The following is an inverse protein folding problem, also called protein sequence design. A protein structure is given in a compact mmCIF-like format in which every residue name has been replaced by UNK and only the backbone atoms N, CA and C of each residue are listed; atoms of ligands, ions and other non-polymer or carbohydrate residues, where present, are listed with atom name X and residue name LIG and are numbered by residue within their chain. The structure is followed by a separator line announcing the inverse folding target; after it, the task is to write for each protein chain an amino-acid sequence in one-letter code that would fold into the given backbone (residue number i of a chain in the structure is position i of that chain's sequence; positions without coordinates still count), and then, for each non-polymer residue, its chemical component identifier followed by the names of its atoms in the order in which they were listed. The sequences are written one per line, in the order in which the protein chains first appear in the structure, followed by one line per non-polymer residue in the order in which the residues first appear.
data_IF_991319794447
#
_entry.id   IF_991319794447
#
_cell.length_a   1.000
_cell.length_b   1.000
_cell.length_c   1.000
_cell.angle_alpha   90.00
_cell.angle_beta   90.00
_cell.angle_gamma   90.00
#
_symmetry.space_group_name_H-M   'P 1'
#
loop_
_entity.id
_entity.type
_entity.pdbx_description
1 polymer ?
#
# COMPACT_ATOMS: atom_id res chain seq x y z
N UNK A 1 -7.65 8.64 25.51
CA UNK A 1 -6.94 9.84 25.78
C UNK A 1 -7.60 10.26 26.93
N UNK A 2 -7.72 10.13 28.38
CA UNK A 2 -8.44 10.26 29.21
C UNK A 2 -8.01 11.84 29.73
N UNK A 3 -6.50 12.17 29.36
CA UNK A 3 -6.30 13.73 29.77
C UNK A 3 -7.72 14.69 29.56
N UNK A 4 -7.56 15.92 30.15
CA UNK A 4 -8.78 16.74 29.93
C UNK A 4 -8.52 17.63 28.62
N UNK A 5 -8.63 17.80 27.56
CA UNK A 5 -8.08 18.60 26.46
C UNK A 5 -7.80 17.14 25.23
N UNK A 6 -7.48 16.24 26.13
CA UNK A 6 -6.88 15.09 25.31
C UNK A 6 -5.16 15.79 25.10
N UNK A 7 -4.40 14.93 25.50
CA UNK A 7 -2.81 14.53 25.22
C UNK A 7 -2.07 14.34 24.19
N UNK A 8 -3.01 13.73 23.20
CA UNK A 8 -2.82 13.49 21.57
C UNK A 8 -1.86 12.02 21.75
N UNK A 9 -1.84 11.47 23.12
CA UNK A 9 -1.14 10.36 23.21
C UNK A 9 -1.73 9.03 22.05
N UNK A 10 -3.01 9.21 22.10
CA UNK A 10 -3.74 8.04 21.15
C UNK A 10 -3.02 8.61 19.70
N UNK A 11 -2.89 9.67 19.35
CA UNK A 11 -2.05 9.77 17.66
C UNK A 11 -0.77 9.51 17.69
N UNK A 12 -0.07 10.02 18.88
CA UNK A 12 1.18 9.57 18.91
C UNK A 12 1.61 8.01 19.04
N UNK A 13 0.36 6.80 19.68
CA UNK A 13 0.28 5.65 19.53
C UNK A 13 0.42 5.46 18.10
N UNK A 14 -0.57 5.71 17.17
CA UNK A 14 -0.40 5.47 15.52
C UNK A 14 0.96 5.57 15.32
N UNK A 15 1.60 6.28 15.41
CA UNK A 15 2.91 6.94 14.76
C UNK A 15 4.14 5.76 15.40
N UNK A 16 4.05 5.78 16.54
CA UNK A 16 5.08 4.60 17.65
C UNK A 16 4.71 3.52 17.68
N UNK A 17 3.64 2.53 16.96
CA UNK A 17 2.81 1.58 17.58
C UNK A 17 3.65 0.37 17.72
N UNK A 18 5.17 0.25 16.88
CA UNK A 18 5.83 -1.15 16.57
C UNK A 18 6.64 -0.87 17.77
N UNK A 19 7.59 0.43 18.42
CA UNK A 19 8.26 0.47 19.28
C UNK A 19 7.58 0.25 20.99
N UNK A 20 6.70 0.52 20.36
CA UNK A 20 5.23 0.49 21.87
C UNK A 20 4.82 -0.96 22.31
N UNK A 21 4.57 -1.79 21.09
CA UNK A 21 4.39 -3.10 21.24
C UNK A 21 6.07 -4.12 21.49
N UNK A 22 7.07 -3.59 20.86
CA UNK A 22 8.24 -3.75 21.37
C UNK A 22 8.48 -3.58 22.68
N UNK A 23 8.27 -2.72 23.13
CA UNK A 23 8.63 -2.10 24.43
C UNK A 23 7.89 -3.39 25.07
N UNK A 24 6.43 -3.28 25.11
CA UNK A 24 5.43 -3.81 26.20
C UNK A 24 5.57 -5.70 25.63
N UNK A 25 6.07 -6.11 25.04
CA UNK A 25 6.86 -7.15 24.42
C UNK A 25 8.07 -7.88 25.62
N UNK A 26 9.17 -6.79 25.55
CA UNK A 26 9.86 -6.98 26.33
C UNK A 26 10.00 -6.94 27.87
N UNK A 27 8.51 -6.35 28.03
CA UNK A 27 8.54 -5.78 29.87
C UNK A 27 7.62 -7.30 30.06
N UNK A 28 6.83 -8.06 29.09
CA UNK A 28 6.45 -8.98 29.68
C UNK A 28 7.31 -10.22 29.26
N UNK A 29 8.25 -9.90 28.68
CA UNK A 29 9.53 -11.33 29.31
C UNK A 29 10.72 -11.20 29.75
N UNK A 30 10.82 -10.21 30.46
CA UNK A 30 11.45 -9.75 31.39
C UNK A 30 11.03 -10.10 32.97
N UNK A 31 9.43 -10.27 32.84
CA UNK A 31 8.85 -10.63 34.20
C UNK A 31 8.03 -11.78 34.53
N UNK A 32 9.13 -12.71 35.42
CA UNK A 32 8.57 -14.02 35.76
C UNK A 32 7.37 -14.27 36.31
N UNK A 33 6.40 -13.30 37.06
CA UNK A 33 5.41 -13.43 37.43
C UNK A 33 4.35 -14.65 36.99
N UNK A 34 3.92 -15.27 38.21
CA UNK A 34 2.98 -16.40 36.98
C UNK A 34 1.76 -15.79 36.60
N UNK A 35 1.19 -14.64 36.93
CA UNK A 35 -0.29 -14.06 36.50
C UNK A 35 0.12 -12.38 36.28
N UNK A 36 -0.02 -11.47 37.00
CA UNK A 36 0.29 -10.37 36.94
C UNK A 36 0.67 -9.73 37.98
N UNK A 37 1.69 -8.27 38.24
CA UNK A 37 2.35 -7.72 39.08
C UNK A 37 2.57 -6.38 38.33
N UNK A 38 2.85 -5.67 39.61
CA UNK A 38 3.29 -4.07 39.00
C UNK A 38 4.91 -3.97 38.58
N UNK A 39 5.32 -4.70 38.14
CA UNK A 39 6.33 -4.63 37.35
C UNK A 39 6.44 -5.16 35.53
N UNK A 40 4.84 -5.75 35.54
CA UNK A 40 4.27 -5.84 34.10
C UNK A 40 3.04 -5.40 33.60
N UNK A 41 2.07 -5.71 34.00
CA UNK A 41 0.59 -5.12 33.98
C UNK A 41 -0.28 -4.71 34.83
N UNK A 42 -0.04 -4.85 36.16
CA UNK A 42 -0.07 -4.33 37.42
C UNK A 42 -0.21 -2.39 37.40
N UNK A 43 -0.85 -1.60 36.95
CA UNK A 43 -0.60 -0.15 37.20
C UNK A 43 -1.65 0.50 38.30
N UNK A 44 -1.58 1.77 38.42
CA UNK A 44 -2.83 2.68 39.55
C UNK A 44 -3.95 2.26 38.83
N UNK A 45 -4.55 2.06 37.97
CA UNK A 45 -5.81 1.96 37.17
C UNK A 45 -6.29 0.40 37.22
N UNK A 46 -4.96 -0.14 36.42
CA UNK A 46 -5.42 -1.71 36.39
C UNK A 46 -5.52 -2.06 37.87
N UNK A 47 -4.81 -2.26 38.74
CA UNK A 47 -5.13 -2.98 39.94
C UNK A 47 -6.63 -3.13 40.38
N UNK A 48 -7.95 -2.52 39.87
CA UNK A 48 -8.84 -3.41 40.12
C UNK A 48 -9.28 -4.59 39.99
N UNK A 49 -9.08 -4.77 38.57
CA UNK A 49 -9.30 -5.68 37.34
C UNK A 49 -7.92 -6.81 37.41
N UNK A 50 -7.47 -7.20 38.24
CA UNK A 50 -6.14 -8.23 38.68
C UNK A 50 -6.47 -9.08 37.59
N UNK A 51 -7.89 -9.66 38.34
CA UNK A 51 -8.45 -11.38 38.47
C UNK A 51 -8.65 -11.09 36.68
N UNK A 52 -8.46 -10.36 35.34
CA UNK A 52 -8.35 -10.64 34.54
C UNK A 52 -7.71 -10.28 33.93
N UNK A 53 -6.51 -9.98 34.42
CA UNK A 53 -4.94 -9.52 34.08
C UNK A 53 -4.31 -11.05 33.93
N UNK A 54 -3.50 -11.37 33.31
CA UNK A 54 -2.78 -12.66 32.62
C UNK A 54 -1.24 -12.61 32.17
N UNK A 55 -0.51 -12.18 32.42
CA UNK A 55 0.91 -12.14 31.83
C UNK A 55 1.46 -13.34 30.69
N UNK A 56 1.12 -14.65 31.01
CA UNK A 56 1.42 -15.31 29.78
C UNK A 56 0.23 -15.28 28.43
N UNK A 57 -0.71 -15.10 28.50
CA UNK A 57 -1.82 -15.20 27.70
C UNK A 57 -1.66 -13.91 26.94
N UNK A 58 -0.96 -12.14 27.82
CA UNK A 58 -0.86 -11.08 27.10
C UNK A 58 0.28 -11.45 26.37
N UNK A 59 1.53 -11.92 26.97
CA UNK A 59 2.77 -11.99 26.28
C UNK A 59 2.26 -13.34 25.05
N UNK A 60 1.63 -14.12 24.74
CA UNK A 60 1.54 -14.93 23.79
C UNK A 60 0.88 -14.05 22.86
N UNK A 61 -0.44 -13.18 23.05
CA UNK A 61 -0.98 -12.37 22.59
C UNK A 61 0.21 -11.29 21.52
N UNK A 62 1.19 -11.03 22.03
CA UNK A 62 2.35 -10.21 21.85
C UNK A 62 3.26 -10.83 20.91
N UNK A 63 3.87 -11.86 21.13
CA UNK A 63 4.42 -12.33 20.49
C UNK A 63 4.02 -12.70 19.16
N UNK A 64 2.31 -13.04 19.05
CA UNK A 64 2.09 -12.96 17.73
C UNK A 64 1.40 -11.69 17.07
N UNK A 65 1.64 -10.58 17.73
CA UNK A 65 1.28 -9.21 16.95
C UNK A 65 2.35 -8.85 16.25
N UNK A 66 3.54 -9.18 17.33
CA UNK A 66 4.81 -8.55 16.87
C UNK A 66 5.53 -9.65 15.56
N UNK A 67 5.35 -10.87 16.33
CA UNK A 67 5.71 -11.91 14.98
C UNK A 67 4.95 -11.10 13.62
N UNK A 68 3.61 -11.24 13.61
CA UNK A 68 3.13 -10.36 12.53
C UNK A 68 3.68 -8.93 11.57
N UNK A 69 4.08 -8.24 12.53
CA UNK A 69 4.23 -7.31 11.66
C UNK A 69 6.30 -7.24 11.79
N UNK A 70 6.86 -8.10 12.17
CA UNK A 70 8.43 -8.33 11.39
C UNK A 70 8.10 -8.71 10.20
N UNK A 71 8.90 -8.11 9.25
CA UNK A 71 9.21 -8.77 7.85
C UNK A 71 10.04 -10.55 8.54
N UNK A 72 9.37 -11.06 6.69
CA UNK A 72 10.40 -12.13 7.00
C UNK A 72 11.87 -12.02 7.50
N UNK A 73 13.26 -12.63 7.56
CA UNK A 73 14.45 -12.39 7.70
C UNK A 73 14.83 -12.51 5.99
N UNK A 74 14.64 -13.18 5.45
CA UNK A 74 14.57 -13.17 3.44
C UNK A 74 14.39 -11.92 3.15
N UNK A 75 13.00 -11.17 3.42
CA UNK A 75 12.80 -10.09 3.19
C UNK A 75 13.50 -8.81 3.27
N UNK A 76 13.89 -9.10 5.10
CA UNK A 76 15.16 -8.47 5.67
C UNK A 76 16.33 -8.05 5.25
N UNK A 77 16.59 -9.16 4.72
CA UNK A 77 18.03 -9.30 3.68
C UNK A 77 17.92 -8.50 2.59
N UNK A 78 17.08 -8.66 1.20
CA UNK A 78 16.83 -7.93 0.57
C UNK A 78 16.47 -6.51 0.81
N UNK A 79 15.94 -6.20 1.63
CA UNK A 79 15.22 -4.43 1.84
C UNK A 79 15.13 -4.92 3.71
N UNK A 80 16.16 -3.76 3.81
CA UNK A 80 16.34 -3.66 4.77
C UNK A 80 15.08 -2.78 5.58
N UNK A 81 14.77 -2.91 6.77
CA UNK A 81 13.99 -2.09 7.71
C UNK A 81 12.93 -1.67 6.97
N UNK A 82 12.48 -3.23 6.26
CA UNK A 82 11.03 -3.52 6.03
C UNK A 82 10.33 -4.14 7.25
N UNK A 83 8.91 -3.65 7.22
CA UNK A 83 7.84 -4.65 7.92
C UNK A 83 6.93 -5.04 7.51
N UNK A 84 6.03 -5.63 8.00
CA UNK A 84 4.76 -6.03 7.33
C UNK A 84 3.61 -5.07 7.58
N UNK A 85 3.02 -5.01 6.62
CA UNK A 85 1.57 -4.54 6.51
C UNK A 85 0.79 -5.12 7.11
N UNK A 86 0.10 -4.87 8.30
CA UNK A 86 -0.65 -5.62 9.43
C UNK A 86 -2.37 -5.17 8.81
N UNK A 87 -2.43 -4.16 8.35
CA UNK A 87 -4.13 -3.89 7.47
C UNK A 87 -3.78 -4.66 6.47
N UNK A 88 -4.96 -4.63 5.68
CA UNK A 88 -4.94 -5.09 4.14
C UNK A 88 -5.06 -3.42 3.23
N UNK A 89 -3.94 -3.68 1.85
CA UNK A 89 -3.44 -2.31 1.68
C UNK A 89 -4.89 -1.95 1.28
N UNK A 90 -5.83 -2.17 0.73
CA UNK A 90 -6.82 -1.17 0.68
C UNK A 90 -6.87 -0.25 2.17
N UNK A 91 -7.27 -0.64 3.41
CA UNK A 91 -7.21 -0.17 4.42
C UNK A 91 -6.07 0.81 4.52
N UNK A 92 -5.64 0.56 4.64
CA UNK A 92 -3.88 1.04 4.52
C UNK A 92 -4.03 2.68 3.39
N UNK A 93 -4.31 2.23 2.41
CA UNK A 93 -4.50 3.23 0.99
C UNK A 93 -5.50 4.44 1.35
N UNK A 94 -6.49 4.37 2.31
CA UNK A 94 -7.43 5.09 2.44
C UNK A 94 -6.46 6.01 3.89
N UNK A 95 -5.85 5.15 4.66
CA UNK A 95 -5.61 5.84 5.47
C UNK A 95 -4.78 7.10 5.09
N UNK A 96 -3.70 6.53 4.05
CA UNK A 96 -2.55 7.40 3.92
C UNK A 96 -3.45 9.32 3.21
N UNK A 97 -4.37 8.49 1.70
CA UNK A 97 -5.43 9.43 1.87
C UNK A 97 -6.08 10.38 2.38
N UNK A 98 -6.31 10.08 3.51
CA UNK A 98 -7.27 10.70 4.39
C UNK A 98 -6.22 11.90 4.83
N UNK A 99 -4.99 11.81 4.84
CA UNK A 99 -4.38 12.41 5.87
C UNK A 99 -3.57 13.90 4.39
N UNK A 100 -4.08 13.84 3.26
CA UNK A 100 -3.40 14.37 2.45
C UNK A 100 -2.00 14.97 2.34
N UNK A 101 -1.25 14.50 3.21
CA UNK A 101 0.12 14.76 2.64
C UNK A 101 1.07 13.99 1.84
N UNK A 102 0.76 13.65 0.89
CA UNK A 102 0.76 12.86 -0.21
C UNK A 102 0.86 14.28 -1.67
N UNK A 103 2.53 13.91 -1.88
CA UNK A 103 3.24 14.53 -3.47
C UNK A 103 2.33 13.68 -4.67
N UNK A 104 2.92 12.36 -4.14
CA UNK A 104 3.04 11.19 -5.56
C UNK A 104 2.37 10.54 -5.28
N UNK A 105 1.89 9.48 -6.24
CA UNK A 105 1.40 7.92 -5.81
C UNK A 105 2.03 7.32 -7.33
N UNK A 106 2.44 5.84 -7.15
CA UNK A 106 2.63 5.01 -7.92
C UNK A 106 2.35 3.91 -7.77
N UNK A 107 0.97 3.24 -8.82
CA UNK A 107 0.49 2.00 -8.74
C UNK A 107 1.06 1.24 -9.54
N UNK A 108 1.41 -0.09 -9.20
CA UNK A 108 1.65 -1.01 -9.92
C UNK A 108 1.08 -1.89 -10.18
N UNK A 109 1.07 -2.21 -12.02
CA UNK A 109 -0.17 -3.07 -12.05
C UNK A 109 0.96 -4.46 -13.13
N UNK A 110 -0.39 -5.30 -13.57
CA UNK A 110 -0.13 -6.05 -14.16
C UNK A 110 0.70 -6.07 -15.33
N UNK A 111 1.12 -6.50 -16.65
CA UNK A 111 1.13 -6.43 -17.82
C UNK A 111 -0.50 -6.81 -19.15
N UNK A 112 -0.69 -7.91 -18.35
CA UNK A 112 -2.04 -8.24 -18.39
C UNK A 112 -3.10 -7.42 -18.24
N UNK A 113 -2.97 -6.32 -19.08
CA UNK A 113 -3.89 -5.01 -18.85
C UNK A 113 -5.52 -5.66 -19.22
N UNK A 114 -5.64 -6.69 -20.07
CA UNK A 114 -6.89 -7.23 -20.68
C UNK A 114 -7.96 -7.77 -19.25
N UNK A 115 -6.77 -8.29 -18.58
CA UNK A 115 -7.77 -8.32 -17.46
C UNK A 115 -8.25 -7.29 -16.38
N UNK A 116 -7.50 -6.39 -16.98
CA UNK A 116 -7.99 -5.47 -15.59
C UNK A 116 -9.25 -4.37 -15.92
N UNK A 117 -10.43 -4.30 -14.84
CA UNK A 117 -11.65 -3.60 -15.66
C UNK A 117 -11.29 -2.25 -14.52
N UNK A 118 -11.57 -1.27 -14.83
CA UNK A 118 -11.95 0.44 -14.44
C UNK A 118 -12.26 -0.01 -13.16
N UNK A 119 -13.78 -0.73 -13.52
CA UNK A 119 -15.17 -0.68 -12.03
C UNK A 119 -14.90 -1.39 -11.07
N UNK A 120 -14.08 -2.36 -11.53
CA UNK A 120 -13.58 -3.12 -10.18
C UNK A 120 -12.55 -3.10 -9.23
N UNK A 121 -11.59 -2.04 -10.11
CA UNK A 121 -10.68 -1.34 -9.17
C UNK A 121 -11.22 -0.33 -7.70
N UNK A 122 -10.48 -1.18 -7.00
CA UNK A 122 -11.00 -0.67 -5.42
C UNK A 122 -10.85 0.88 -5.79
N UNK A 123 -9.50 1.63 -6.01
CA UNK A 123 -8.99 3.01 -6.21
C UNK A 123 -8.94 3.71 -7.21
N UNK A 124 -9.45 3.17 -8.17
CA UNK A 124 -9.22 4.38 -8.81
C UNK A 124 -10.20 5.42 -8.73
N UNK A 125 -11.20 5.56 -8.19
CA UNK A 125 -12.14 6.93 -7.96
C UNK A 125 -10.93 7.75 -7.26
N UNK A 126 -10.65 7.28 -5.94
CA UNK A 126 -10.01 7.54 -5.36
C UNK A 126 -8.18 8.33 -6.05
N UNK A 127 -8.03 7.79 -6.97
CA UNK A 127 -6.77 7.80 -7.56
C UNK A 127 -7.16 9.22 -8.41
N UNK A 128 -8.16 9.21 -9.09
CA UNK A 128 -8.83 10.66 -9.81
C UNK A 128 -8.89 11.78 -9.24
N UNK A 129 -9.62 11.82 -8.09
CA UNK A 129 -10.02 13.00 -7.10
C UNK A 129 -8.71 13.48 -6.68
N UNK A 130 -7.39 12.61 -6.20
CA UNK A 130 -6.16 12.72 -6.10
C UNK A 130 -5.31 13.92 -7.20
N UNK A 131 -5.51 13.13 -8.58
CA UNK A 131 -5.25 13.29 -9.14
C UNK A 131 -5.44 15.14 -9.49
N UNK A 132 -6.76 15.21 -9.58
CA UNK A 132 -7.66 16.77 -9.61
C UNK A 132 -7.07 17.38 -8.45
N UNK A 133 -6.45 16.95 -7.10
CA UNK A 133 -5.93 17.56 -6.23
C UNK A 133 -4.82 18.39 -6.78
N UNK A 134 -3.75 17.79 -7.53
CA UNK A 134 -2.70 17.88 -7.92
C UNK A 134 -1.79 17.09 -7.40
N UNK A 135 -2.10 15.69 -6.71
CA UNK A 135 -1.27 15.14 -6.58
C UNK A 135 -0.76 14.11 -8.08
N UNK A 136 0.18 14.04 -8.28
CA UNK A 136 1.49 13.37 -9.20
C UNK A 136 1.05 11.30 -9.28
N UNK A 137 0.07 11.42 -9.86
CA UNK A 137 -0.97 10.05 -9.63
C UNK A 137 -0.27 9.39 -11.20
N UNK A 138 0.04 8.36 -11.29
CA UNK A 138 0.82 7.62 -12.47
C UNK A 138 0.73 6.09 -12.22
N UNK A 139 0.26 5.04 -13.10
CA UNK A 139 0.08 3.70 -13.48
C UNK A 139 2.15 3.25 -13.88
N UNK A 140 2.25 2.00 -13.32
CA UNK A 140 3.30 1.79 -13.42
C UNK A 140 3.41 0.34 -13.95
N UNK A 141 3.75 0.30 -15.43
CA UNK A 141 3.82 -1.10 -16.60
C UNK A 141 4.79 -1.66 -16.26
N UNK A 142 5.34 -3.12 -15.92
CA UNK A 142 6.42 -3.50 -16.13
C UNK A 142 7.05 -3.67 -17.41
N UNK A 143 6.32 -3.06 -18.81
CA UNK A 143 6.70 -2.93 -20.03
C UNK A 143 5.72 -2.13 -20.75
N UNK A 144 6.10 -1.55 -21.63
CA UNK A 144 5.31 -0.97 -22.82
C UNK A 144 3.74 -2.09 -23.17
N UNK A 145 2.54 -2.06 -22.78
CA UNK A 145 1.85 -3.31 -23.56
C UNK A 145 1.71 -3.03 -24.80
N UNK A 146 1.78 -4.64 -25.33
CA UNK A 146 1.69 -5.01 -26.56
C UNK A 146 0.05 -4.98 -27.09
N UNK A 147 -0.19 -3.82 -27.77
CA UNK A 147 -1.84 -3.64 -27.90
C UNK A 147 -2.54 -3.96 -28.57
N UNK A 148 -2.08 -5.03 -29.74
CA UNK A 148 -2.19 -6.38 -30.14
C UNK A 148 -2.92 -7.45 -29.18
N UNK A 149 -2.45 -7.35 -28.32
CA UNK A 149 -3.38 -8.19 -26.80
C UNK A 149 -4.38 -7.62 -26.09
N UNK A 150 -4.97 -6.05 -26.33
CA UNK A 150 -5.63 -5.40 -25.61
C UNK A 150 -6.89 -5.86 -26.91
N UNK A 151 -7.61 -7.12 -26.17
CA UNK A 151 -8.83 -7.27 -27.03
C UNK A 151 -10.03 -7.23 -26.48
N UNK A 152 -10.46 -6.36 -25.24
CA UNK A 152 -11.66 -6.12 -24.45
C UNK A 152 -12.01 -5.01 -24.61
N UNK A 153 -13.10 -4.46 -24.65
CA UNK A 153 -13.62 -2.78 -24.48
C UNK A 153 -13.20 -2.88 -22.69
N UNK A 154 -12.93 -3.64 -21.89
CA UNK A 154 -12.97 -3.38 -20.24
C UNK A 154 -11.66 -2.74 -20.22
N UNK A 155 -10.75 -3.15 -21.18
CA UNK A 155 -8.99 -3.18 -21.19
C UNK A 155 -9.16 -1.31 -21.63
N UNK A 156 -9.79 -1.35 -22.42
CA UNK A 156 -9.91 0.09 -23.21
C UNK A 156 -10.43 1.01 -22.33
N UNK A 157 -11.30 0.85 -21.45
CA UNK A 157 -11.99 1.72 -20.50
C UNK A 157 -11.03 1.79 -19.82
N UNK A 158 -10.29 1.10 -18.88
CA UNK A 158 -9.40 1.22 -18.17
C UNK A 158 -8.20 2.02 -18.30
N UNK A 159 -7.52 2.01 -19.68
CA UNK A 159 -6.85 2.58 -20.34
C UNK A 159 -6.93 4.43 -20.29
N UNK A 160 -8.49 4.16 -20.92
CA UNK A 160 -8.87 5.73 -20.80
C UNK A 160 -9.26 6.17 -19.72
N UNK A 161 -9.32 5.83 -18.52
CA UNK A 161 -9.41 6.49 -17.91
C UNK A 161 -8.09 6.62 -16.68
N UNK A 162 -7.12 5.71 -17.18
CA UNK A 162 -5.59 6.03 -16.84
C UNK A 162 -5.10 7.14 -17.82
N UNK A 163 -5.80 7.19 -19.04
CA UNK A 163 -4.87 8.51 -19.70
C UNK A 163 -5.40 10.04 -19.14
N UNK A 164 -6.28 9.82 -18.35
CA UNK A 164 -6.35 11.08 -17.35
C UNK A 164 -5.00 11.30 -16.11
N UNK A 165 -4.62 10.13 -16.09
CA UNK A 165 -3.34 10.08 -15.11
C UNK A 165 -1.99 9.84 -15.87
N UNK A 166 -0.99 10.13 -15.52
CA UNK A 166 0.23 9.52 -16.09
C UNK A 166 0.76 8.12 -15.98
N UNK A 167 0.80 7.36 -17.50
CA UNK A 167 1.46 5.91 -17.60
C UNK A 167 2.88 5.97 -17.33
N UNK A 168 3.56 4.93 -16.91
CA UNK A 168 5.36 5.10 -16.95
C UNK A 168 5.42 3.36 -16.97
N UNK A 169 6.33 3.10 -17.37
CA UNK A 169 7.09 1.88 -17.55
C UNK A 169 8.41 2.15 -16.86
N UNK A 170 8.58 0.79 -16.06
CA UNK A 170 9.25 0.38 -15.13
C UNK A 170 10.78 0.08 -15.81
N UNK A 171 11.98 0.72 -15.49
CA UNK A 171 13.45 0.83 -16.09
C UNK A 171 13.81 -0.80 -15.52
N UNK A 172 13.57 -0.35 -14.22
CA UNK A 172 14.40 -1.76 -12.92
C UNK A 172 13.14 -2.28 -12.05
N UNK A 173 13.98 -3.40 -11.71
CA UNK A 173 12.71 -4.09 -10.79
C UNK A 173 13.67 -4.09 -9.37
N UNK A 174 13.02 -4.55 -8.17
CA UNK A 174 12.97 -5.06 -6.68
C UNK A 174 13.76 -5.99 -7.15
N UNK A 175 14.68 -6.65 -6.11
CA UNK A 175 15.29 -7.78 -5.94
C UNK A 175 14.93 -8.92 -6.56
N UNK A 176 14.63 -10.09 -6.90
CA UNK A 176 14.43 -11.32 -7.22
C UNK A 176 13.23 -11.76 -6.60
N UNK A 177 12.16 -11.92 -7.37
CA UNK A 177 10.70 -12.48 -6.08
C UNK A 177 10.12 -11.83 -5.09
N UNK A 178 10.71 -10.25 -5.20
CA UNK A 178 9.79 -9.17 -4.45
C UNK A 178 8.68 -8.00 -6.04
N UNK A 179 7.69 -7.93 -6.10
CA UNK A 179 6.71 -7.43 -6.27
C UNK A 179 6.67 -5.83 -5.74
N UNK A 180 7.15 -5.14 -6.96
CA UNK A 180 6.31 -3.60 -6.12
C UNK A 180 4.91 -3.32 -6.07
N UNK A 181 4.13 -2.85 -5.49
CA UNK A 181 2.62 -2.84 -5.45
C UNK A 181 2.18 -1.18 -5.25
N UNK A 182 3.09 -0.44 -4.54
CA UNK A 182 2.79 0.73 -4.37
C UNK A 182 3.67 1.75 -3.88
N UNK A 183 4.05 3.00 -4.53
CA UNK A 183 5.13 3.77 -3.87
C UNK A 183 4.11 5.49 -3.56
N UNK A 184 4.31 5.47 -2.48
CA UNK A 184 4.21 6.93 -1.85
C UNK A 184 4.63 7.98 -1.90
N UNK A 185 4.93 9.10 -2.52
CA UNK A 185 5.61 9.82 -2.24
C UNK A 185 4.69 11.20 -1.01
N UNK A 186 5.62 11.17 0.37
CA UNK A 186 5.29 12.45 0.65
C UNK A 186 5.60 13.55 0.81
N UNK A 187 5.10 14.81 1.02
CA UNK A 187 4.94 16.51 0.77
C UNK A 187 6.44 16.71 1.57
N UNK A 188 6.97 16.10 2.44
CA UNK A 188 8.46 15.75 3.34
C UNK A 188 9.40 14.84 2.55
N UNK A 189 9.02 14.66 1.96
CA UNK A 189 10.23 13.56 0.47
C UNK A 189 10.76 12.77 0.85
N UNK A 190 9.18 12.00 1.89
CA UNK A 190 9.56 10.45 2.41
C UNK A 190 8.92 9.71 1.45
N UNK A 191 9.59 8.97 0.93
CA UNK A 191 9.22 7.31 -0.30
C UNK A 191 8.78 6.46 0.77
N UNK A 192 7.37 6.10 0.69
CA UNK A 192 7.19 4.92 1.25
C UNK A 192 7.18 3.86 0.27
N UNK A 193 7.52 2.48 -0.41
CA UNK A 193 7.01 1.50 -1.60
C UNK A 193 7.13 0.22 -0.50
N UNK A 194 5.85 -0.12 -1.08
CA UNK A 194 4.85 -0.90 -0.39
C UNK A 194 5.00 -1.89 -1.55
N UNK A 195 5.33 -3.24 -0.92
CA UNK A 195 5.85 -4.75 -1.95
C UNK A 195 5.88 -6.04 -1.55
N UNK A 196 5.78 -6.54 -2.67
CA UNK A 196 4.88 -8.23 -1.57
C UNK A 196 5.71 -9.15 -2.47
N UNK A 197 5.69 -10.80 -2.02
CA UNK A 197 6.09 -11.89 -2.34
C UNK A 197 4.71 -12.61 -2.61
N UNK A 198 4.61 -12.63 -3.43
CA UNK A 198 3.30 -13.87 -4.42
C UNK A 198 1.89 -12.75 -4.33
N UNK A 199 2.23 -11.85 -4.54
CA UNK A 199 0.90 -10.78 -4.36
C UNK A 199 0.20 -10.93 -5.90
N UNK A 200 -1.12 -10.49 -5.88
CA UNK A 200 -1.91 -10.46 -6.95
C UNK A 200 -1.80 -9.21 -7.37
N UNK A 201 -1.34 -9.23 -8.84
CA UNK A 201 -1.47 -7.84 -9.26
C UNK A 201 -2.03 -7.75 -10.97
N UNK A 202 -2.48 -8.96 -11.07
CA UNK A 202 -3.32 -9.61 -12.57
C UNK A 202 -4.87 -9.22 -12.74
N UNK A 203 -5.47 -9.14 -11.86
CA UNK A 203 -6.83 -8.84 -11.36
C UNK A 203 -7.26 -7.36 -10.34
N UNK A 204 -7.81 -6.57 -11.50
CA UNK A 204 -7.87 -5.42 -10.48
C UNK A 204 -8.69 -5.75 -9.46
N UNK A 205 -9.94 -6.25 -9.48
CA UNK A 205 -10.50 -6.42 -7.53
C UNK A 205 -9.86 -7.51 -6.66
N UNK A 206 -8.86 -7.50 -7.10
CA UNK A 206 -8.08 -8.82 -6.49
C UNK A 206 -6.69 -7.76 -6.05
N UNK A 207 -5.93 -6.73 -6.56
CA UNK A 207 -5.22 -5.95 -6.77
C UNK A 207 -4.30 -6.15 -5.23
N UNK A 208 -3.11 -6.73 -4.80
CA UNK A 208 -2.47 -6.26 -3.57
C UNK A 208 -2.86 -7.54 -2.67
N UNK A 209 -3.88 -8.44 -2.51
CA UNK A 209 -4.21 -9.57 -1.98
C UNK A 209 -3.13 -10.38 -1.81
N UNK A 210 -2.23 -10.64 -0.56
CA UNK A 210 -0.87 -11.61 -0.02
C UNK A 210 -0.39 -10.30 0.95
N UNK A 211 0.78 -10.99 1.16
CA UNK A 211 1.99 -10.48 2.52
C UNK A 211 2.54 -9.57 1.75
N UNK A 212 2.10 -8.29 2.24
CA UNK A 212 1.93 -6.94 1.95
C UNK A 212 3.52 -6.47 3.07
N UNK A 213 4.50 -5.67 2.41
CA UNK A 213 5.61 -5.02 2.99
C UNK A 213 5.61 -3.70 2.73
N UNK A 214 6.48 -3.03 3.74
CA UNK A 214 6.66 -1.51 3.85
C UNK A 214 8.37 -1.11 4.20
N UNK A 215 8.89 -0.30 3.26
CA UNK A 215 9.69 0.09 3.19
C UNK A 215 9.78 2.01 3.18
N UNK A 216 10.91 2.42 3.88
CA UNK A 216 10.73 3.68 3.97
C UNK A 216 12.19 4.24 2.92
N UNK A 217 13.17 3.10 2.59
CA UNK A 217 14.94 3.19 2.00
C UNK A 217 14.08 3.87 0.63
N UNK A 218 15.39 4.50 0.59
CA UNK A 218 15.14 5.34 -0.87
C UNK A 218 15.28 4.36 -1.80
N UNK A 219 14.52 3.97 -2.56
CA UNK A 219 14.03 3.00 -3.83
C UNK A 219 15.37 3.33 -4.93
N UNK A 220 15.75 2.58 -5.52
CA UNK A 220 15.91 2.58 -6.79
C UNK A 220 15.09 2.55 -8.07
N UNK A 221 13.81 2.34 -8.11
CA UNK A 221 13.07 2.10 -9.03
C UNK A 221 13.12 3.29 -9.71
N UNK A 222 13.27 3.56 -10.53
CA UNK A 222 12.78 4.16 -12.02
C UNK A 222 12.20 3.84 -13.35
N UNK A 223 11.80 5.12 -13.63
CA UNK A 223 10.34 5.03 -14.51
C UNK A 223 10.60 5.71 -15.69
N UNK A 224 10.53 4.97 -17.21
CA UNK A 224 10.14 5.94 -18.04
C UNK A 224 9.01 6.50 -18.35
N UNK A 225 8.63 7.79 -19.07
CA UNK A 225 7.17 7.99 -19.65
C UNK A 225 6.84 7.27 -20.59
N UNK A 226 5.87 6.71 -20.69
CA UNK A 226 5.25 6.33 -22.31
C UNK A 226 4.44 7.19 -22.57
N UNK A 227 4.83 6.92 -24.26
CA UNK A 227 4.68 8.21 -25.26
C UNK A 227 2.79 7.61 -25.24
N UNK A 228 2.29 8.71 -24.93
CA UNK A 228 0.90 8.94 -25.23
C UNK A 228 0.61 8.37 -26.41
N UNK A 229 0.98 9.20 -27.19
CA UNK A 229 0.80 8.96 -28.85
C UNK A 229 1.22 7.40 -29.71
N UNK A 230 2.19 6.30 -28.96
CA UNK A 230 2.45 5.16 -29.49
C UNK A 230 1.35 4.33 -28.46
N UNK A 231 0.52 4.72 -27.18
CA UNK A 231 -0.27 3.89 -27.16
C UNK A 231 -1.84 4.33 -27.49
N UNK A 232 -1.72 5.77 -28.39
CA UNK A 232 -2.65 5.80 -28.81
C UNK A 232 -3.10 5.27 -30.01
N UNK A 233 -1.78 5.47 -31.01
CA UNK A 233 -1.58 4.47 -32.56
C UNK A 233 -1.73 3.37 -32.59
N UNK A 234 -2.01 2.52 -31.30
CA UNK A 234 -1.53 1.13 -31.36
C UNK A 234 -3.49 0.96 -30.86
N UNK A 235 -4.49 1.85 -30.12
CA UNK A 235 -5.69 1.56 -30.14
C UNK A 235 -6.37 2.14 -31.74
N UNK A 236 -5.72 3.10 -32.65
CA UNK A 236 -6.47 3.21 -33.62
C UNK A 236 -6.09 2.45 -35.11
N UNK A 237 -5.75 1.53 -34.71
CA UNK A 237 -5.60 0.32 -36.41
C UNK A 237 -6.60 -0.06 -36.54
N UNK A 238 -7.40 -0.72 -35.36
CA UNK A 238 -8.76 -1.91 -35.43
C UNK A 238 -9.73 -1.54 -34.57
N UNK A 239 -10.20 -0.38 -34.26
CA UNK A 239 -11.68 -0.08 -33.55
C UNK A 239 -11.43 1.70 -33.71
N UNK A 240 -11.99 1.86 -35.24
CA UNK A 240 -13.04 3.35 -34.91
C UNK A 240 -14.18 3.52 -34.05
N UNK A 241 -14.85 2.68 -33.73
CA UNK A 241 -15.90 3.06 -32.51
C UNK A 241 -15.14 3.68 -31.61
N UNK A 242 -14.35 3.03 -30.89
CA UNK A 242 -13.73 3.28 -29.78
C UNK A 242 -13.09 4.21 -29.64
N UNK A 243 -12.43 5.30 -30.42
CA UNK A 243 -11.56 6.68 -30.67
C UNK A 243 -13.13 7.95 -30.83
N UNK A 244 -14.02 7.32 -31.26
CA UNK A 244 -15.38 7.63 -31.48
C UNK A 244 -16.00 8.02 -30.06
N UNK A 245 -16.27 6.82 -29.27
CA UNK A 245 -16.93 7.69 -27.62
C UNK A 245 -15.92 7.93 -26.81
N UNK A 246 -14.69 7.44 -27.08
CA UNK A 246 -13.42 8.79 -26.15
C UNK A 246 -13.88 9.59 -26.62
N UNK A 247 -13.81 10.20 -27.94
CA UNK A 247 -14.09 11.85 -28.18
C UNK A 247 -15.47 12.56 -27.86
N UNK A 248 -16.17 11.82 -27.42
CA UNK A 248 -17.70 12.18 -27.10
C UNK A 248 -17.67 12.68 -25.65
N UNK A 249 -16.74 11.80 -24.80
CA UNK A 249 -16.51 11.89 -23.69
C UNK A 249 -15.22 12.60 -22.96
N UNK A 250 -14.55 13.46 -23.81
CA UNK A 250 -13.97 14.89 -23.71
C UNK A 250 -14.32 15.52 -23.70
N UNK A 251 -15.48 16.09 -24.47
CA UNK A 251 -16.39 16.98 -24.58
C UNK A 251 -17.76 17.38 -24.25
N UNK A 252 -17.60 16.43 -23.84
CA UNK A 252 -18.83 16.32 -22.27
C UNK A 252 -18.94 16.63 -21.02
#
# INVERSE_FOLDING_TARGET
DTALGGAGYSLLFREYKDEVLKMALETLERCDCERSCTKCLIDRRSQWYTNYLNRPKALEWLRQEVKARVAPKEIIYLMPDSHAVTSDITTEFYQLTRNKDISGIRIFVDDNISQWDAETFPFIKILTELSLEGVDVAFILPSVPDVKSLSSADSATLIAEVFKTNFKCLENTLPTGLFPLMVVIMNDGIVKTYFGKNIDTSYSKNWGSGDVFITTQPNSLSYADINRMQLLSAFSSDDSSFMFEYRIREHS
#
